data_IF_470672723174
#
_entry.id   IF_470672723174
#
_cell.length_a   1.000
_cell.length_b   1.000
_cell.length_c   1.000
_cell.angle_alpha   90.00
_cell.angle_beta   90.00
_cell.angle_gamma   90.00
#
_symmetry.space_group_name_H-M   'P 1'
#
loop_
_entity.id
_entity.type
_entity.pdbx_description
1 polymer ?
#
# COMPACT_ATOMS: atom_id res chain seq x y z
N UNK A 1 18.97 -18.70 35.78
CA UNK A 1 19.71 -17.81 35.12
C UNK A 1 20.44 -18.73 33.62
N UNK A 2 21.17 -19.86 33.72
CA UNK A 2 21.18 -21.11 32.81
C UNK A 2 20.59 -20.64 31.66
N UNK A 3 19.20 -20.83 32.14
CA UNK A 3 18.13 -21.70 31.51
C UNK A 3 17.74 -20.55 30.73
N UNK A 4 17.20 -19.32 31.73
CA UNK A 4 17.00 -17.80 30.13
C UNK A 4 18.16 -17.42 29.65
N UNK A 5 19.50 -17.60 29.30
CA UNK A 5 20.46 -17.25 28.55
C UNK A 5 20.16 -18.34 27.50
N UNK A 6 19.85 -19.30 27.61
CA UNK A 6 19.72 -20.36 26.29
C UNK A 6 18.57 -20.14 25.61
N UNK A 7 17.62 -19.92 26.17
CA UNK A 7 16.39 -19.44 25.88
C UNK A 7 16.77 -18.08 24.79
N UNK A 8 17.36 -17.13 25.21
CA UNK A 8 17.57 -15.52 24.64
C UNK A 8 18.08 -15.68 23.20
N UNK A 9 19.40 -16.97 23.55
CA UNK A 9 20.33 -17.24 22.18
C UNK A 9 19.50 -17.93 21.49
N UNK A 10 18.69 -18.86 21.66
CA UNK A 10 17.63 -19.44 20.42
C UNK A 10 16.58 -18.30 20.10
N UNK A 11 16.07 -17.68 20.46
CA UNK A 11 15.52 -16.49 20.04
C UNK A 11 16.47 -15.49 19.33
N UNK A 12 17.03 -15.30 19.01
CA UNK A 12 18.28 -14.38 18.83
C UNK A 12 18.66 -15.37 16.98
N UNK A 13 18.81 -16.34 17.20
CA UNK A 13 19.19 -17.46 16.09
C UNK A 13 18.07 -17.72 15.28
N UNK A 14 16.67 -17.61 15.53
CA UNK A 14 15.57 -17.53 15.25
C UNK A 14 15.02 -16.23 14.40
N UNK A 15 15.42 -14.66 14.86
CA UNK A 15 15.01 -13.39 14.59
C UNK A 15 16.60 -12.69 13.57
N UNK A 16 17.49 -13.73 13.31
CA UNK A 16 18.18 -13.08 12.82
C UNK A 16 18.43 -14.15 11.29
N UNK A 17 17.31 -15.09 11.25
CA UNK A 17 17.39 -16.09 10.55
C UNK A 17 15.61 -15.27 9.56
N UNK A 18 15.05 -15.20 10.25
CA UNK A 18 13.49 -13.97 9.98
C UNK A 18 14.29 -13.19 8.88
N UNK A 19 15.35 -11.97 9.64
CA UNK A 19 15.89 -11.12 9.03
C UNK A 19 16.21 -11.54 7.72
N UNK A 20 17.18 -12.22 7.61
CA UNK A 20 17.88 -12.67 6.64
C UNK A 20 16.54 -13.29 5.25
N UNK A 21 15.47 -13.66 5.52
CA UNK A 21 14.23 -13.99 4.98
C UNK A 21 13.57 -13.40 4.56
N UNK A 22 13.21 -11.96 4.93
CA UNK A 22 12.44 -10.97 5.26
C UNK A 22 11.66 -10.46 3.88
N UNK A 23 12.89 -10.59 2.83
CA UNK A 23 12.48 -10.79 1.58
C UNK A 23 11.16 -11.28 0.97
N UNK A 24 11.16 -12.35 1.58
CA UNK A 24 9.92 -13.06 1.04
C UNK A 24 8.40 -12.65 1.25
N UNK A 25 8.26 -12.04 2.08
CA UNK A 25 7.23 -11.40 2.71
C UNK A 25 6.77 -10.35 1.35
N UNK A 26 7.37 -8.96 1.58
CA UNK A 26 6.80 -7.90 0.77
C UNK A 26 6.79 -8.46 -1.21
N UNK A 27 7.55 -9.34 -1.84
CA UNK A 27 7.73 -10.34 -2.84
C UNK A 27 6.45 -11.12 -2.90
N UNK A 28 6.05 -11.35 -1.56
CA UNK A 28 4.52 -12.18 -1.83
C UNK A 28 3.66 -11.44 -1.98
N UNK A 29 3.58 -10.14 -1.02
CA UNK A 29 2.75 -9.18 -1.44
C UNK A 29 2.87 -8.64 -2.67
N UNK A 30 4.15 -8.34 -3.50
CA UNK A 30 3.28 -7.89 -4.23
C UNK A 30 2.70 -9.25 -5.58
N UNK A 31 3.94 -9.84 -5.13
CA UNK A 31 3.12 -11.41 -6.35
C UNK A 31 1.49 -11.48 -6.17
N UNK A 32 0.79 -11.70 -5.19
CA UNK A 32 -0.95 -11.59 -5.02
C UNK A 32 -1.56 -9.99 -5.03
N UNK A 33 -0.89 -9.09 -5.47
CA UNK A 33 -1.39 -8.05 -5.60
C UNK A 33 -1.00 -7.93 -7.84
N UNK A 34 0.28 -8.36 -8.08
CA UNK A 34 0.03 -8.76 -9.48
C UNK A 34 -1.07 -9.47 -9.98
N UNK A 35 -1.24 -10.48 -8.84
CA UNK A 35 -2.19 -11.64 -9.39
C UNK A 35 -3.74 -10.81 -8.99
N UNK A 36 -4.05 -9.61 -8.57
CA UNK A 36 -5.51 -9.50 -7.82
C UNK A 36 -6.00 -10.32 -7.44
N UNK A 37 -5.18 -10.82 -6.44
CA UNK A 37 -6.25 -11.78 -5.54
C UNK A 37 -6.89 -11.24 -4.17
N UNK A 38 -6.60 -9.82 -3.75
CA UNK A 38 -7.72 -9.12 -2.96
C UNK A 38 -8.74 -8.93 -3.64
N UNK A 39 -9.10 -8.61 -4.97
CA UNK A 39 -9.91 -7.98 -5.67
C UNK A 39 -10.91 -9.24 -5.95
N UNK A 40 -10.07 -10.28 -6.07
CA UNK A 40 -11.01 -11.77 -6.63
C UNK A 40 -11.35 -11.74 -5.04
N UNK A 41 -10.47 -12.13 -4.50
CA UNK A 41 -11.84 -12.74 -3.16
C UNK A 41 -13.10 -11.62 -2.17
N UNK A 42 -12.55 -10.25 -2.73
CA UNK A 42 -13.62 -9.24 -2.47
C UNK A 42 -14.56 -8.79 -3.65
N UNK A 43 -14.79 -9.95 -4.48
CA UNK A 43 -15.59 -9.56 -5.74
C UNK A 43 -17.21 -10.15 -5.17
N UNK A 44 -17.98 -8.73 -5.89
CA UNK A 44 -19.32 -8.62 -5.20
C UNK A 44 -19.27 -8.31 -3.80
N UNK A 45 -18.52 -7.62 -3.29
CA UNK A 45 -18.50 -6.86 -1.77
C UNK A 45 -18.25 -8.01 -0.63
N UNK A 46 -18.00 -9.04 -0.90
CA UNK A 46 -18.85 -10.40 0.12
C UNK A 46 -16.89 -10.79 0.54
N UNK A 47 -16.70 -10.90 1.49
CA UNK A 47 -15.18 -11.52 2.20
C UNK A 47 -15.72 -12.70 2.46
N UNK A 48 -16.30 -13.72 1.70
CA UNK A 48 -16.09 -15.15 2.06
C UNK A 48 -15.09 -15.86 1.64
N UNK A 49 -14.69 -16.66 2.32
CA UNK A 49 -13.83 -17.60 2.36
C UNK A 49 -13.52 -18.47 1.17
N UNK A 50 -12.35 -18.27 0.16
CA UNK A 50 -12.17 -18.86 -0.61
C UNK A 50 -10.59 -20.13 -0.89
N UNK A 51 -10.83 -21.05 -1.43
CA UNK A 51 -9.37 -21.99 -1.39
C UNK A 51 -8.51 -21.28 -2.04
N UNK A 52 -7.35 -21.75 -2.24
CA UNK A 52 -6.86 -21.26 -3.26
C UNK A 52 -6.61 -21.89 -4.73
N UNK A 53 -7.26 -22.49 -4.96
CA UNK A 53 -7.70 -23.21 -6.40
C UNK A 53 -9.15 -22.35 -6.70
N UNK A 54 -9.97 -22.37 -6.23
CA UNK A 54 -11.12 -21.22 -6.22
C UNK A 54 -10.74 -19.76 -6.50
N UNK A 55 -9.53 -19.34 -5.32
CA UNK A 55 -9.26 -17.68 -6.22
C UNK A 55 -8.32 -18.05 -7.18
N UNK A 56 -7.46 -19.22 -7.61
CA UNK A 56 -6.63 -19.07 -8.88
C UNK A 56 -7.67 -19.15 -10.10
N UNK A 57 -8.77 -19.88 -9.90
CA UNK A 57 -9.67 -19.80 -11.07
C UNK A 57 -10.13 -18.72 -11.08
N UNK A 58 -10.69 -17.46 -10.52
CA UNK A 58 -10.68 -15.81 -10.68
C UNK A 58 -9.93 -15.43 -11.03
N UNK A 59 -8.44 -15.48 -10.91
CA UNK A 59 -7.72 -14.41 -11.27
C UNK A 59 -6.81 -15.19 -12.72
N UNK A 60 -6.36 -16.23 -12.78
CA UNK A 60 -5.85 -16.86 -13.93
C UNK A 60 -6.59 -18.28 -14.44
N UNK A 61 -6.38 -18.16 -16.04
CA UNK A 61 -6.64 -19.30 -16.79
C UNK A 61 -6.27 -20.67 -16.13
N UNK A 62 -4.64 -20.67 -15.90
CA UNK A 62 -3.76 -21.91 -15.24
C UNK A 62 -2.62 -20.99 -14.45
N UNK A 63 -2.62 -22.66 -13.78
CA UNK A 63 -1.49 -22.09 -12.46
C UNK A 63 -1.49 -23.24 -11.47
N UNK A 64 -0.88 -23.15 -10.44
CA UNK A 64 -0.50 -23.91 -9.30
C UNK A 64 -0.97 -23.42 -8.08
N UNK A 65 -2.50 -24.07 -7.88
CA UNK A 65 -3.12 -23.68 -6.47
C UNK A 65 -2.07 -24.06 -4.70
N UNK A 66 -1.10 -25.51 -4.96
CA UNK A 66 -0.44 -25.26 -4.12
C UNK A 66 0.51 -24.03 -3.33
N UNK A 67 0.86 -23.85 -4.66
CA UNK A 67 1.73 -22.82 -5.08
C UNK A 67 1.39 -21.22 -4.43
N UNK A 68 0.08 -21.30 -4.88
CA UNK A 68 -1.21 -19.93 -4.34
C UNK A 68 -1.00 -20.19 -3.00
N UNK A 69 -1.67 -21.67 -2.66
CA UNK A 69 -2.22 -21.74 -1.19
C UNK A 69 -0.45 -21.57 -0.07
N UNK A 70 0.72 -21.54 -0.70
CA UNK A 70 1.88 -21.41 0.18
C UNK A 70 2.16 -19.75 0.21
N UNK A 71 1.75 -18.93 -1.12
CA UNK A 71 1.82 -17.73 -0.61
C UNK A 71 0.42 -17.12 -0.20
N UNK A 72 -0.52 -17.33 0.17
CA UNK A 72 -1.24 -17.23 0.88
C UNK A 72 -1.38 -17.52 2.70
N UNK A 73 -0.42 -18.83 2.92
CA UNK A 73 -0.03 -19.12 4.04
C UNK A 73 0.85 -18.35 4.79
N UNK A 74 2.04 -17.93 4.22
CA UNK A 74 2.65 -16.83 4.60
C UNK A 74 2.15 -15.42 4.65
N UNK A 75 1.28 -15.43 3.79
CA UNK A 75 0.68 -13.45 4.21
C UNK A 75 -0.24 -13.64 5.54
N UNK A 76 -0.85 -15.01 5.76
CA UNK A 76 -2.02 -14.98 6.80
C UNK A 76 -1.25 -14.83 7.98
N UNK A 77 0.13 -15.23 8.10
CA UNK A 77 1.33 -15.25 9.42
C UNK A 77 1.40 -14.13 9.87
N UNK A 78 1.12 -13.06 8.52
CA UNK A 78 1.42 -11.38 8.29
C UNK A 78 0.14 -10.60 8.90
N UNK A 79 -0.71 -11.88 9.05
CA UNK A 79 -2.15 -10.90 8.91
C UNK A 79 -2.86 -10.28 7.86
N UNK A 80 -2.08 -10.53 6.55
CA UNK A 80 -3.11 -9.89 5.63
C UNK A 80 -4.30 -11.00 4.97
N UNK A 81 -4.70 -12.34 5.42
CA UNK A 81 -5.14 -13.14 5.29
C UNK A 81 -5.50 -13.78 6.47
N UNK A 82 -7.18 -13.85 6.72
CA UNK A 82 -7.58 -14.83 7.88
C UNK A 82 -7.66 -16.47 7.39
N UNK A 83 -7.01 -17.44 7.92
CA UNK A 83 -7.06 -18.83 7.43
C UNK A 83 -8.47 -19.32 8.19
N UNK A 84 -8.81 -20.12 7.14
CA UNK A 84 -9.92 -20.99 7.48
C UNK A 84 -9.78 -22.74 7.26
N UNK A 85 -10.00 -23.04 8.35
CA UNK A 85 -9.35 -24.37 7.96
C UNK A 85 -11.18 -25.07 8.26
N UNK A 86 -11.03 -25.69 7.43
CA UNK A 86 -12.25 -27.12 7.26
C UNK A 86 -12.37 -28.62 6.64
N UNK A 87 -12.86 -29.50 7.47
CA UNK A 87 -12.72 -30.74 7.94
C UNK A 87 -13.47 -31.12 6.74
N UNK A 88 -13.07 -31.86 5.60
CA UNK A 88 -14.45 -32.24 4.76
C UNK A 88 -13.78 -33.73 5.16
N UNK A 89 -14.92 -34.62 5.69
CA UNK A 89 -15.28 -35.73 5.96
C UNK A 89 -16.13 -35.79 4.83
N UNK A 90 -15.38 -36.82 3.81
CA UNK A 90 -15.79 -37.80 2.96
C UNK A 90 -16.96 -38.94 3.94
N UNK A 91 -18.27 -39.00 3.44
CA UNK A 91 -18.76 -40.00 4.30
C UNK A 91 -18.77 -40.79 2.83
N UNK A 92 -17.72 -41.56 2.35
CA UNK A 92 -17.34 -42.44 1.75
C UNK A 92 -17.97 -43.66 2.29
N UNK A 93 -18.65 -44.73 1.73
CA UNK A 93 -19.56 -45.65 1.72
C UNK A 93 -18.64 -46.74 2.45
N UNK A 94 -19.53 -47.88 3.52
CA UNK A 94 -18.58 -48.39 4.42
C UNK A 94 -18.00 -49.31 3.42
N UNK A 95 -16.80 -48.91 3.21
CA UNK A 95 -16.52 -50.68 2.32
C UNK A 95 -15.13 -50.22 2.18
N UNK A 96 -14.11 -48.63 2.52
CA UNK A 96 -12.66 -48.87 2.75
C UNK A 96 -12.43 -48.16 4.09
N UNK A 97 -10.90 -48.88 4.92
CA UNK A 97 -10.81 -48.88 5.89
C UNK A 97 -10.21 -47.11 6.17
N UNK A 98 -10.25 -46.58 4.91
CA UNK A 98 -9.07 -45.36 4.98
C UNK A 98 -10.06 -44.10 4.95
N UNK A 99 -10.51 -43.55 6.25
CA UNK A 99 -11.01 -42.27 6.47
C UNK A 99 -10.01 -41.15 6.46
N UNK A 100 -9.60 -40.72 5.41
CA UNK A 100 -8.55 -39.86 5.45
C UNK A 100 -9.55 -38.18 5.67
N UNK A 101 -9.61 -37.69 6.46
CA UNK A 101 -10.05 -36.41 6.82
C UNK A 101 -9.30 -35.38 6.14
N UNK A 102 -9.53 -35.12 4.92
CA UNK A 102 -8.81 -33.66 4.63
C UNK A 102 -9.05 -32.30 4.57
N UNK A 103 -8.10 -31.92 5.14
CA UNK A 103 -8.03 -30.47 5.69
C UNK A 103 -8.52 -29.50 4.52
N UNK A 104 -8.92 -28.97 3.81
CA UNK A 104 -9.19 -27.67 3.04
C UNK A 104 -9.07 -26.32 3.68
N UNK A 105 -7.85 -25.73 3.44
CA UNK A 105 -7.62 -24.12 3.72
C UNK A 105 -8.26 -23.28 2.77
N UNK A 106 -8.58 -22.41 3.57
CA UNK A 106 -9.76 -21.38 2.81
C UNK A 106 -9.17 -20.01 3.37
N UNK A 107 -9.15 -18.93 2.44
CA UNK A 107 -8.76 -17.76 3.09
C UNK A 107 -9.64 -16.82 2.88
N UNK A 108 -10.31 -15.67 3.77
CA UNK A 108 -10.87 -14.24 3.67
C UNK A 108 -9.53 -13.10 3.66
N UNK A 109 -9.85 -11.75 3.08
CA UNK A 109 -9.23 -11.03 3.73
C UNK A 109 -9.37 -10.55 5.09
N UNK A 110 -8.11 -9.95 5.81
CA UNK A 110 -8.18 -9.25 7.30
C UNK A 110 -9.03 -7.45 6.53
N UNK A 111 -8.42 -6.79 7.69
CA UNK A 111 -8.50 -5.56 7.74
C UNK A 111 -6.92 -5.16 6.54
N UNK A 112 -6.22 -5.26 7.08
CA UNK A 112 -4.83 -5.30 6.16
C UNK A 112 -5.30 -5.48 4.60
N UNK A 113 -5.86 -6.98 4.57
CA UNK A 113 -5.87 -7.64 3.17
C UNK A 113 -6.45 -6.53 2.30
N UNK A 114 -7.69 -6.17 2.73
CA UNK A 114 -8.86 -5.01 2.14
C UNK A 114 -8.33 -4.15 1.91
N UNK A 115 -7.02 -3.50 2.39
CA UNK A 115 -6.79 -2.53 1.83
C UNK A 115 -5.80 -2.47 0.51
N UNK A 116 -5.81 -3.62 0.10
CA UNK A 116 -5.83 -4.01 -1.28
C UNK A 116 -6.15 -4.08 -2.31
N UNK A 117 -7.81 -4.07 -1.90
CA UNK A 117 -9.11 -4.04 -2.62
C UNK A 117 -9.37 -2.37 -3.48
N UNK A 118 -9.31 -2.49 -4.72
CA UNK A 118 -9.18 -1.41 -5.33
C UNK A 118 -10.64 -0.76 -5.15
N UNK A 119 -11.40 0.27 -4.92
CA UNK A 119 -12.27 1.12 -4.59
C UNK A 119 -12.66 1.51 -5.95
N UNK A 120 -13.98 2.16 -6.02
CA UNK A 120 -14.87 2.44 -7.00
C UNK A 120 -14.26 3.54 -7.83
N UNK A 121 -13.10 4.64 -7.11
CA UNK A 121 -12.59 5.31 -7.46
C UNK A 121 -11.01 4.66 -8.61
N UNK A 122 -10.77 3.80 -8.48
CA UNK A 122 -9.98 2.77 -8.85
C UNK A 122 -8.68 2.54 -8.00
N UNK A 123 -8.74 3.01 -6.62
CA UNK A 123 -7.82 3.35 -5.91
C UNK A 123 -7.26 1.85 -4.74
N UNK A 124 -6.26 1.68 -4.30
CA UNK A 124 -6.36 1.20 -3.24
C UNK A 124 -4.50 0.91 -3.00
N UNK A 125 -4.12 0.29 -1.61
CA UNK A 125 -2.83 0.15 -1.61
C UNK A 125 -1.79 -0.47 -2.47
N UNK A 126 -2.04 -1.12 -3.31
CA UNK A 126 -2.05 -2.43 -3.92
C UNK A 126 -0.92 -1.77 -5.10
N UNK A 127 -1.38 -0.13 -5.61
CA UNK A 127 -0.38 0.34 -6.20
C UNK A 127 0.37 1.23 -5.53
N UNK A 128 0.71 0.95 -4.27
CA UNK A 128 2.24 1.44 -3.40
C UNK A 128 3.28 -0.17 -3.55
N UNK A 129 2.69 -0.75 -3.06
CA UNK A 129 3.46 -1.97 -3.10
C UNK A 129 4.08 -2.30 -4.45
N UNK A 130 3.04 -2.46 -5.65
CA UNK A 130 3.73 -2.21 -6.76
C UNK A 130 4.50 -1.20 -7.27
N UNK A 131 4.62 -0.09 -6.85
CA UNK A 131 5.97 0.88 -7.02
C UNK A 131 6.84 1.08 -6.31
N UNK A 132 6.68 0.10 -4.88
CA UNK A 132 8.19 -0.20 -4.31
C UNK A 132 8.50 -1.40 -4.35
N UNK A 133 8.23 -1.86 -5.73
CA UNK A 133 8.83 -3.66 -6.05
C UNK A 133 8.90 -3.64 -7.74
N UNK A 134 8.96 -2.36 -7.99
CA UNK A 134 9.77 -1.84 -9.31
C UNK A 134 10.82 -2.38 -9.65
N UNK A 135 11.41 -3.13 -10.72
CA UNK A 135 12.56 -3.31 -10.70
C UNK A 135 14.07 -2.69 -10.27
N UNK A 136 13.66 -1.70 -11.09
CA UNK A 136 14.80 -0.28 -10.79
C UNK A 136 14.82 0.16 -9.41
N UNK A 137 13.98 0.40 -8.40
CA UNK A 137 14.16 0.49 -6.95
C UNK A 137 14.75 -0.59 -6.51
N UNK A 138 14.10 -1.86 -7.04
CA UNK A 138 14.78 -3.39 -6.32
C UNK A 138 15.91 -3.68 -6.18
N UNK A 139 17.03 -3.43 -7.83
CA UNK A 139 18.13 -3.24 -8.09
C UNK A 139 19.44 -2.20 -6.79
N UNK A 140 18.18 -1.13 -6.40
CA UNK A 140 19.28 -0.33 -4.96
C UNK A 140 19.72 -1.39 -4.14
N UNK A 141 18.29 -1.58 -3.56
CA UNK A 141 18.62 -1.93 -2.29
C UNK A 141 19.67 -3.25 -1.78
N UNK A 142 20.29 -4.12 -2.77
CA UNK A 142 21.70 -4.62 -2.02
C UNK A 142 22.73 -3.41 -2.51
N UNK A 143 22.93 -2.35 -2.91
CA UNK A 143 23.81 -1.67 -2.91
C UNK A 143 23.72 -0.43 -1.68
N UNK A 144 22.38 -0.73 -0.48
CA UNK A 144 22.43 0.72 0.32
C UNK A 144 23.87 0.68 1.23
N UNK A 145 24.39 -0.37 1.29
CA UNK A 145 26.08 -0.01 2.15
C UNK A 145 26.71 0.84 0.89
N UNK A 146 26.32 0.90 -0.03
CA UNK A 146 27.48 1.55 -0.61
C UNK A 146 27.19 3.48 -0.98
N UNK A 147 25.85 3.83 0.22
CA UNK A 147 25.89 4.74 0.74
C UNK A 147 26.74 5.54 1.68
N UNK A 148 27.29 4.43 2.50
CA UNK A 148 27.95 4.66 3.42
C UNK A 148 29.41 4.40 2.96
N UNK A 149 29.69 3.96 2.01
CA UNK A 149 31.31 4.02 1.29
C UNK A 149 31.08 5.00 0.64
N UNK A 150 30.46 5.76 -0.12
CA UNK A 150 30.81 6.56 -1.10
C UNK A 150 29.53 7.43 -0.92
N UNK A 151 29.37 8.52 -0.26
CA UNK A 151 28.24 9.32 0.16
C UNK A 151 27.84 10.12 -1.09
N UNK A 152 28.89 10.17 -2.03
CA UNK A 152 28.68 11.25 -3.26
C UNK A 152 27.57 10.46 -3.89
N UNK A 153 27.20 9.09 -3.92
CA UNK A 153 26.80 9.38 -5.13
C UNK A 153 25.73 7.91 -4.48
N UNK A 154 24.09 8.56 -5.14
CA UNK A 154 23.12 7.37 -4.35
C UNK A 154 23.55 5.91 -5.03
N UNK A 155 22.62 4.58 -4.10
CA UNK A 155 22.81 3.57 -4.33
C UNK A 155 21.42 3.28 -5.98
N UNK A 156 20.17 4.45 -6.09
CA UNK A 156 19.77 4.31 -7.18
C UNK A 156 20.66 4.34 -8.53
N UNK A 157 21.61 5.60 -7.82
CA UNK A 157 21.87 6.06 -9.65
C UNK A 157 23.27 4.91 -9.72
N UNK A 158 24.01 4.09 -8.53
CA UNK A 158 24.76 3.05 -9.01
C UNK A 158 24.12 2.17 -9.66
N UNK A 159 22.87 1.72 -9.19
CA UNK A 159 21.86 0.94 -9.80
C UNK A 159 21.57 0.47 -11.21
N UNK A 160 21.32 2.63 -11.74
CA UNK A 160 20.50 2.65 -12.74
C UNK A 160 21.24 3.22 -13.88
N UNK A 161 22.47 3.97 -13.42
CA UNK A 161 22.82 5.06 -13.80
C UNK A 161 22.44 6.20 -14.12
N UNK A 162 21.52 6.73 -13.59
CA UNK A 162 20.95 7.71 -13.31
C UNK A 162 19.70 7.83 -12.39
N UNK A 163 19.38 9.56 -11.69
CA UNK A 163 18.44 9.31 -10.76
C UNK A 163 17.74 9.25 -10.51
N UNK A 164 16.46 8.79 -9.95
CA UNK A 164 15.56 7.89 -9.62
C UNK A 164 14.20 8.72 -10.49
N UNK A 165 13.60 10.69 -10.05
CA UNK A 165 13.33 11.29 -10.66
C UNK A 165 13.62 11.25 -12.90
N UNK A 166 15.14 11.42 -12.93
CA UNK A 166 15.14 11.09 -14.75
C UNK A 166 14.73 10.05 -14.63
N UNK A 167 15.26 9.02 -14.31
CA UNK A 167 14.67 7.59 -14.73
C UNK A 167 12.66 7.18 -14.64
N UNK A 168 11.92 7.64 -14.05
CA UNK A 168 10.91 7.70 -13.97
C UNK A 168 10.21 8.65 -14.87
N UNK A 169 10.67 10.01 -15.08
CA UNK A 169 10.02 10.86 -15.76
C UNK A 169 10.44 10.48 -17.35
N UNK A 170 11.04 9.91 -17.66
CA UNK A 170 11.52 9.45 -19.36
C UNK A 170 10.79 7.90 -19.15
N UNK A 171 9.40 7.53 -18.24
CA UNK A 171 8.90 6.04 -18.22
C UNK A 171 7.13 6.12 -18.15
N UNK A 172 6.73 6.71 -18.77
CA UNK A 172 5.15 7.01 -18.72
C UNK A 172 4.54 5.93 -18.03
N UNK A 173 4.57 4.90 -18.21
CA UNK A 173 3.63 3.80 -17.28
C UNK A 173 4.72 3.85 -16.07
N UNK A 174 5.72 4.03 -15.40
CA UNK A 174 6.27 4.09 -14.28
C UNK A 174 5.58 4.77 -13.83
N UNK A 175 6.09 6.25 -14.42
CA UNK A 175 5.45 7.88 -13.95
C UNK A 175 4.10 7.26 -13.16
N UNK A 176 3.28 6.69 -14.02
CA UNK A 176 1.41 6.41 -13.71
C UNK A 176 1.25 5.74 -12.42
N UNK A 177 2.30 4.69 -12.50
CA UNK A 177 2.25 3.97 -11.15
C UNK A 177 2.45 4.24 -10.23
N UNK A 178 3.55 5.40 -10.00
CA UNK A 178 3.68 6.79 -8.72
C UNK A 178 2.78 7.25 -8.40
N UNK A 179 2.32 7.84 -9.53
CA UNK A 179 1.33 8.69 -8.96
C UNK A 179 0.48 7.84 -8.52
N UNK A 180 -0.17 6.69 -9.26
CA UNK A 180 -1.64 5.93 -8.76
C UNK A 180 -0.81 5.26 -7.52
N UNK A 181 0.07 5.40 -6.83
CA UNK A 181 0.62 4.62 -5.25
C UNK A 181 0.40 6.10 -4.75
N UNK A 182 0.64 6.93 -4.77
CA UNK A 182 0.79 8.36 -4.18
C UNK A 182 -0.95 8.98 -3.86
N UNK A 183 -2.06 8.35 -4.69
CA UNK A 183 -3.18 9.07 -4.27
C UNK A 183 -4.15 7.47 -3.57
N UNK A 184 -3.42 6.02 -4.49
CA UNK A 184 -4.00 5.15 -3.31
C UNK A 184 -3.73 5.13 -2.17
N UNK A 185 -2.51 5.52 -1.59
CA UNK A 185 -2.65 5.81 -0.28
C UNK A 185 -2.86 6.98 0.67
N UNK A 186 -2.99 8.26 -0.24
CA UNK A 186 -3.31 9.51 0.08
C UNK A 186 -4.88 9.88 0.26
N UNK A 187 -5.64 8.98 -0.58
CA UNK A 187 -7.22 9.71 -0.99
C UNK A 187 -8.05 8.91 0.59
N UNK A 188 -7.26 7.48 0.76
CA UNK A 188 -8.09 6.68 1.97
C UNK A 188 -7.68 7.28 2.98
N UNK A 189 -6.42 7.47 3.27
CA UNK A 189 -6.09 8.64 4.53
C UNK A 189 -7.10 9.76 4.41
N UNK A 190 -7.02 10.69 3.66
CA UNK A 190 -7.57 11.95 3.86
C UNK A 190 -9.45 11.49 3.98
N UNK A 191 -9.93 10.51 3.96
CA UNK A 191 -11.34 9.88 3.82
C UNK A 191 -11.32 9.21 5.39
N UNK A 192 -10.72 8.78 6.05
CA UNK A 192 -10.54 8.71 7.33
C UNK A 192 -10.27 9.77 8.00
N UNK A 193 -9.06 10.43 8.04
CA UNK A 193 -9.19 11.83 8.72
C UNK A 193 -10.94 12.52 8.88
N UNK A 194 -10.87 12.85 7.56
CA UNK A 194 -12.33 13.28 7.24
C UNK A 194 -13.68 12.98 8.08
N UNK A 195 -13.33 11.92 8.13
CA UNK A 195 -15.01 10.74 8.97
C UNK A 195 -14.60 10.82 10.03
N UNK A 196 -13.39 10.96 11.10
CA UNK A 196 -13.18 11.45 12.40
C UNK A 196 -12.83 12.90 13.03
N UNK A 197 -12.65 13.94 12.04
CA UNK A 197 -12.21 15.34 12.42
C UNK A 197 -13.16 15.95 11.36
N UNK A 198 -13.40 16.77 12.70
CA UNK A 198 -14.61 17.92 12.31
C UNK A 198 -13.71 19.23 12.56
N UNK A 199 -12.72 19.28 13.01
CA UNK A 199 -11.82 20.45 13.15
C UNK A 199 -11.48 21.56 11.86
N UNK A 200 -12.27 21.12 10.49
CA UNK A 200 -12.68 21.79 9.50
C UNK A 200 -13.83 23.19 9.85
N UNK A 201 -15.00 22.48 10.37
CA UNK A 201 -15.78 23.20 10.55
C UNK A 201 -15.97 24.61 11.29
N UNK A 202 -16.63 25.47 10.33
CA UNK A 202 -16.66 27.25 10.56
C UNK A 202 -15.10 27.53 10.02
N UNK A 203 -14.32 26.94 9.47
CA UNK A 203 -13.31 27.33 8.69
C UNK A 203 -13.78 27.96 7.16
N UNK A 204 -13.64 29.35 6.74
CA UNK A 204 -14.03 29.87 5.59
C UNK A 204 -12.99 30.23 4.30
N UNK A 205 -11.84 30.06 5.23
CA UNK A 205 -10.67 30.35 4.11
C UNK A 205 -9.40 28.97 4.56
N UNK A 206 -9.00 28.02 4.08
CA UNK A 206 -7.97 27.03 4.07
C UNK A 206 -6.80 27.08 3.56
N UNK A 207 -5.53 26.95 4.28
CA UNK A 207 -4.48 27.12 3.59
C UNK A 207 -3.95 25.50 3.55
N UNK A 208 -3.84 24.73 2.48
CA UNK A 208 -2.77 24.03 2.33
C UNK A 208 -1.24 23.82 2.16
N UNK A 209 -0.90 23.69 2.73
CA UNK A 209 0.54 24.16 3.10
C UNK A 209 2.02 22.91 2.44
N UNK A 210 1.93 22.44 1.31
CA UNK A 210 3.16 21.62 0.77
C UNK A 210 1.94 20.49 0.18
N UNK A 211 0.63 21.15 -0.58
CA UNK A 211 -0.93 20.82 -1.07
C UNK A 211 -0.64 20.32 -2.09
N UNK A 212 0.68 20.06 -3.06
CA UNK A 212 1.14 19.33 -4.10
C UNK A 212 0.33 19.87 -5.45
N UNK A 213 -0.55 18.39 -5.67
CA UNK A 213 -1.74 18.74 -7.28
C UNK A 213 -3.05 19.31 -6.64
N UNK A 214 -2.87 19.76 -5.02
CA UNK A 214 -4.48 19.87 -3.91
C UNK A 214 -5.55 19.22 -3.74
N UNK A 215 -5.11 17.49 -4.13
CA UNK A 215 -6.17 16.84 -3.88
C UNK A 215 -6.78 16.80 -2.57
N UNK A 216 -5.91 16.91 -1.74
CA UNK A 216 -6.63 16.62 0.00
C UNK A 216 -7.29 18.41 0.56
N UNK A 217 -7.03 19.27 -0.34
CA UNK A 217 -7.58 20.33 -0.20
C UNK A 217 -9.02 20.51 -0.88
N UNK A 218 -9.12 19.55 -2.28
CA UNK A 218 -10.15 19.36 -2.97
C UNK A 218 -11.09 18.59 -2.43
N UNK A 219 -10.58 17.21 -1.26
CA UNK A 219 -11.27 16.33 -0.89
C UNK A 219 -12.09 17.21 0.67
N UNK A 220 -11.31 17.96 0.89
CA UNK A 220 -11.90 18.74 2.52
C UNK A 220 -12.78 19.87 1.66
N UNK A 221 -12.78 20.44 0.80
CA UNK A 221 -13.42 21.64 0.43
C UNK A 221 -15.05 20.70 -0.35
N UNK A 222 -14.99 19.27 -0.81
CA UNK A 222 -16.01 18.41 -0.93
C UNK A 222 -16.81 18.20 0.09
N UNK A 223 -16.18 17.96 1.36
CA UNK A 223 -16.55 17.76 2.79
C UNK A 223 -17.54 18.95 3.45
N UNK A 224 -17.10 20.09 2.98
CA UNK A 224 -18.04 21.38 3.47
C UNK A 224 -17.88 22.50 2.88
N UNK A 225 -18.88 22.32 1.65
CA UNK A 225 -19.24 22.97 0.54
C UNK A 225 -20.11 24.14 0.88
N UNK A 226 -20.33 24.38 2.23
CA UNK A 226 -21.11 24.95 2.90
C UNK A 226 -20.62 26.33 3.45
N UNK A 227 -18.85 25.84 3.69
CA UNK A 227 -18.27 26.72 4.98
C UNK A 227 -16.91 27.07 4.37
N UNK A 228 -16.52 26.04 3.99
CA UNK A 228 -15.30 26.42 3.01
C UNK A 228 -15.72 26.96 1.93
N UNK A 229 -15.38 28.16 1.86
CA UNK A 229 -15.40 29.37 0.31
C UNK A 229 -13.96 28.80 -0.64
N UNK A 230 -12.96 29.10 0.11
CA UNK A 230 -11.84 29.35 -0.72
C UNK A 230 -10.40 28.50 0.27
N UNK A 231 -10.07 27.43 -0.60
CA UNK A 231 -8.84 26.97 -0.79
C UNK A 231 -7.96 27.56 -1.23
N UNK A 232 -6.75 27.31 -0.55
CA UNK A 232 -5.40 27.58 -1.67
C UNK A 232 -4.67 26.89 -0.91
N UNK A 233 -4.01 26.24 -1.86
CA UNK A 233 -3.32 25.05 -1.77
C UNK A 233 -1.45 26.14 -2.11
N UNK A 234 -0.91 25.90 -1.67
CA UNK A 234 0.54 26.01 -1.24
C UNK A 234 1.75 25.18 -1.48
N UNK A 235 2.48 25.23 -2.57
CA UNK A 235 3.46 24.73 -2.44
C UNK A 235 4.67 24.98 -3.38
N UNK A 236 5.54 24.76 -3.97
CA UNK A 236 6.89 25.53 -4.56
C UNK A 236 6.21 25.82 -5.86
N UNK A 237 6.23 26.78 -6.54
CA UNK A 237 6.13 27.42 -7.49
C UNK A 237 6.10 26.33 -9.11
N UNK A 238 7.18 25.75 -9.50
CA UNK A 238 7.29 24.73 -10.40
C UNK A 238 6.05 23.40 -9.83
N UNK A 239 5.83 23.41 -8.52
CA UNK A 239 4.48 22.33 -8.50
C UNK A 239 3.34 22.45 -8.87
N UNK A 240 2.73 24.15 -7.87
CA UNK A 240 2.03 24.42 -8.20
C UNK A 240 1.41 24.56 -9.71
N UNK A 241 2.25 25.05 -10.59
CA UNK A 241 2.35 25.46 -11.96
C UNK A 241 2.00 23.87 -12.58
N UNK A 242 1.94 23.19 -12.13
CA UNK A 242 0.92 21.63 -12.87
C UNK A 242 0.10 20.92 -12.23
N UNK A 243 -0.28 21.75 -11.06
CA UNK A 243 -1.63 21.79 -10.19
C UNK A 243 -2.60 21.47 -11.25
N UNK A 244 -3.84 20.78 -11.22
CA UNK A 244 -5.08 20.80 -12.43
C UNK A 244 -6.18 21.93 -11.63
N UNK A 245 -6.32 22.80 -12.27
CA UNK A 245 -7.66 23.47 -12.08
C UNK A 245 -9.00 22.90 -11.36
N UNK A 246 -9.10 23.36 -9.94
CA UNK A 246 -9.61 22.55 -8.68
C UNK A 246 -10.95 23.99 -8.75
N UNK A 247 -12.36 23.88 -8.82
CA UNK A 247 -13.65 24.68 -8.33
C UNK A 247 -12.91 24.74 -6.88
N UNK A 248 -13.01 26.14 -6.49
CA UNK A 248 -13.04 26.69 -4.77
C UNK A 248 -11.76 26.54 -4.56
N UNK A 249 -10.46 26.38 -5.34
CA UNK A 249 -8.59 26.37 -4.86
C UNK A 249 -7.98 27.28 -5.76
N UNK A 250 -7.47 27.92 -5.29
CA UNK A 250 -6.82 29.08 -5.38
C UNK A 250 -5.20 28.32 -5.65
N UNK A 251 -4.32 27.89 -6.17
CA UNK A 251 -2.70 27.69 -6.03
C UNK A 251 -2.30 28.64 -6.30
N UNK A 252 -1.10 28.64 -4.98
CA UNK A 252 0.25 29.72 -4.90
C UNK A 252 1.44 29.45 -4.73
N UNK A 253 2.07 29.50 -5.23
CA UNK A 253 3.70 29.29 -5.27
C UNK A 253 4.26 30.08 -4.38
N UNK A 254 5.36 29.59 -3.67
CA UNK A 254 6.00 29.90 -2.71
C UNK A 254 7.16 28.88 -2.12
N UNK A 255 7.46 29.75 -0.74
CA UNK A 255 8.72 28.76 -0.35
C UNK A 255 8.00 29.26 1.10
N UNK A 256 7.79 27.90 2.16
CA UNK A 256 7.07 27.82 3.14
C UNK A 256 7.84 28.59 4.65
N UNK A 257 9.01 27.75 4.25
CA UNK A 257 9.98 28.46 5.20
C UNK A 257 10.38 29.77 5.30
N UNK A 258 9.77 31.51 4.10
CA UNK A 258 10.05 32.50 3.76
C UNK A 258 8.43 32.97 4.63
N UNK A 259 7.47 32.54 3.39
CA UNK A 259 6.31 32.75 4.32
C UNK A 259 4.99 31.91 3.69
N UNK A 260 3.78 31.79 4.52
CA UNK A 260 2.67 31.10 4.13
C UNK A 260 1.19 32.08 3.55
N UNK A 261 0.72 31.85 2.61
CA UNK A 261 -0.46 32.17 2.69
C UNK A 261 -1.33 32.67 3.90
N UNK A 262 -2.45 33.92 3.85
CA UNK A 262 -3.18 34.15 5.55
C UNK A 262 -4.55 33.19 5.20
N UNK A 263 -4.48 32.47 6.01
CA UNK A 263 -5.88 31.83 5.61
C UNK A 263 -6.73 31.67 7.87
N UNK A 264 -8.14 31.09 8.02
CA UNK A 264 -8.30 31.19 9.10
C UNK A 264 -8.05 29.74 9.60
N UNK A 265 -7.57 28.77 9.07
CA UNK A 265 -6.56 27.27 9.51
C UNK A 265 -5.30 27.28 8.58
N UNK A 266 -4.19 26.09 9.05
CA UNK A 266 -3.67 25.85 7.88
C UNK A 266 -3.50 24.08 8.24
N UNK A 267 -3.25 23.80 6.72
CA UNK A 267 -3.54 22.15 6.92
C UNK A 267 -2.10 21.66 6.13
N UNK A 268 -1.89 20.76 7.44
CA UNK A 268 -0.57 20.63 6.80
C UNK A 268 -0.14 18.85 6.90
N UNK A 269 0.07 18.05 5.46
CA UNK A 269 -0.22 16.21 5.78
C UNK A 269 1.36 16.18 5.68
N UNK A 270 1.45 15.47 7.00
CA UNK A 270 2.33 14.77 7.19
C UNK A 270 2.87 13.34 6.83
N UNK A 271 3.59 12.97 6.22
CA UNK A 271 3.94 11.77 5.38
C UNK A 271 4.65 11.19 6.45
N UNK A 272 4.88 10.01 7.16
CA UNK A 272 5.33 9.53 8.03
C UNK A 272 6.23 8.06 7.00
#
# INVERSE_FOLDING_TARGET
MEDETTESRNRARLAILELANMISVPMSLNAIVRLKVADAIWAGGANTPLSASQILSLVLPSGDPENLQRILRMLASYGVFEEHLIISSSTGDFSSSSSSSSVIRKYSLTQIGKTLVTDSEGLSYAAYVLQHHQEALVRAWPLVHEAVVDPTTEPFVKANGEPAYDHYGKKPEMNGLMLKAMSGVSVPFMRAILDGYDGFRGVQRLVDVGGSAGDCLRMILQKYPTTLRQGINFDLPEVVAKAPTTPGVTHVGGDMFKSIPSGDAIFMKVSH
#
